data_IF_221770109172
#
_entry.id   IF_221770109172
#
_cell.length_a   1.000
_cell.length_b   1.000
_cell.length_c   1.000
_cell.angle_alpha   90.00
_cell.angle_beta   90.00
_cell.angle_gamma   90.00
#
_symmetry.space_group_name_H-M   'P 1'
#
loop_
_entity.id
_entity.type
_entity.pdbx_description
1 polymer ?
#
# COMPACT_ATOMS: atom_id res chain seq x y z
N UNK A 1 -9.86 6.15 15.13
CA UNK A 1 -9.22 4.86 14.03
C UNK A 1 -8.98 5.88 12.41
N UNK A 2 -10.12 6.87 12.00
CA UNK A 2 -10.08 7.85 10.79
C UNK A 2 -8.43 8.89 11.09
N UNK A 3 -8.16 9.00 12.51
CA UNK A 3 -7.25 10.25 13.05
C UNK A 3 -5.43 9.28 12.46
N UNK A 4 -5.91 8.13 12.70
CA UNK A 4 -4.49 7.25 12.54
C UNK A 4 -3.80 6.87 11.11
N UNK A 5 -4.77 6.93 10.23
CA UNK A 5 -4.84 6.87 8.83
C UNK A 5 -4.10 7.82 8.11
N UNK A 6 -4.32 9.08 8.28
CA UNK A 6 -3.69 10.38 8.02
C UNK A 6 -2.69 10.59 8.23
N UNK A 7 -2.33 9.87 9.63
CA UNK A 7 -0.51 10.10 10.08
C UNK A 7 0.03 8.99 9.35
N UNK A 8 -0.45 7.93 9.31
CA UNK A 8 0.26 7.19 9.02
C UNK A 8 0.49 7.32 6.73
N UNK A 9 -0.47 7.62 6.14
CA UNK A 9 -0.37 8.27 4.80
C UNK A 9 0.46 9.13 4.78
N UNK A 10 0.63 10.17 5.87
CA UNK A 10 1.83 11.35 6.04
C UNK A 10 3.16 10.45 5.86
N UNK A 11 3.25 9.87 6.80
CA UNK A 11 4.61 9.00 7.51
C UNK A 11 5.36 8.72 6.06
N UNK A 12 4.43 7.79 5.38
CA UNK A 12 4.77 7.17 4.18
C UNK A 12 5.18 8.00 3.01
N UNK A 13 4.45 8.97 3.12
CA UNK A 13 4.21 9.84 1.53
C UNK A 13 5.47 10.69 1.65
N UNK A 14 6.18 11.13 3.15
CA UNK A 14 6.90 12.06 3.55
C UNK A 14 8.42 11.16 3.55
N UNK A 15 8.38 9.93 3.98
CA UNK A 15 9.53 9.17 4.08
C UNK A 15 10.30 8.85 3.42
N UNK A 16 9.01 7.50 2.82
CA UNK A 16 9.74 6.03 1.93
C UNK A 16 10.13 6.04 1.02
N UNK A 17 10.21 7.20 0.09
CA UNK A 17 10.59 6.76 -1.36
C UNK A 17 11.62 7.33 -1.56
N UNK A 18 12.35 8.08 -0.55
CA UNK A 18 13.69 8.87 -0.38
C UNK A 18 14.04 7.42 0.33
N UNK A 19 14.06 7.44 1.39
CA UNK A 19 14.60 6.56 2.51
C UNK A 19 15.05 4.96 1.81
N UNK A 20 14.10 4.62 1.33
CA UNK A 20 13.84 3.13 0.57
C UNK A 20 14.66 2.88 -0.79
N UNK A 21 14.76 3.98 -1.52
CA UNK A 21 15.21 4.26 -2.76
C UNK A 21 17.01 4.35 -1.90
N UNK A 22 17.19 4.84 -1.32
CA UNK A 22 18.78 5.57 -0.68
C UNK A 22 19.36 4.04 -0.01
N UNK A 23 18.62 3.69 0.85
CA UNK A 23 18.97 2.89 1.99
C UNK A 23 18.14 1.40 1.60
N UNK A 24 17.48 0.77 1.03
CA UNK A 24 16.74 -0.46 1.54
C UNK A 24 15.77 -0.23 2.41
N UNK A 25 14.45 -0.58 2.24
CA UNK A 25 13.74 -1.28 3.38
C UNK A 25 13.77 -1.68 4.80
N UNK A 26 14.70 -2.49 4.17
CA UNK A 26 15.61 -3.44 5.46
C UNK A 26 16.53 -2.74 6.34
N UNK A 27 17.25 -1.74 5.95
CA UNK A 27 17.58 -0.70 6.71
C UNK A 27 16.88 0.54 7.36
N UNK A 28 15.98 0.59 7.08
CA UNK A 28 15.18 1.68 7.89
C UNK A 28 14.49 1.51 8.81
N UNK A 29 14.58 2.04 9.89
CA UNK A 29 14.21 1.58 11.16
C UNK A 29 13.33 2.53 11.85
N UNK A 30 12.59 2.31 12.68
CA UNK A 30 11.57 2.88 13.57
C UNK A 30 11.84 4.46 13.91
N UNK A 31 13.11 4.68 14.90
CA UNK A 31 13.62 6.11 14.81
C UNK A 31 13.42 7.21 13.38
N UNK A 32 14.19 6.36 12.93
CA UNK A 32 14.23 6.80 11.38
C UNK A 32 12.75 7.57 10.78
N UNK A 33 11.79 6.35 10.66
CA UNK A 33 10.60 6.77 10.08
C UNK A 33 9.88 7.90 11.40
N UNK A 34 10.17 7.83 12.61
CA UNK A 34 9.56 8.81 13.61
C UNK A 34 10.50 10.37 13.63
N UNK A 35 11.38 10.56 12.86
CA UNK A 35 12.51 11.52 12.67
C UNK A 35 11.86 12.28 11.75
N UNK A 36 11.70 11.63 10.37
CA UNK A 36 11.51 11.90 8.96
C UNK A 36 9.71 12.50 9.16
N UNK A 37 9.14 12.04 9.68
CA UNK A 37 7.69 12.78 10.15
C UNK A 37 7.34 13.63 11.11
N UNK A 38 8.31 13.81 11.65
CA UNK A 38 8.73 15.23 13.05
C UNK A 38 7.48 14.44 14.27
N UNK A 39 8.01 13.44 14.17
CA UNK A 39 7.03 12.99 15.98
C UNK A 39 7.97 12.47 16.12
N UNK A 40 7.84 11.88 18.13
CA UNK A 40 8.49 11.26 19.01
C UNK A 40 8.70 9.83 18.43
N UNK A 41 9.97 8.73 18.31
CA UNK A 41 9.74 7.57 18.66
C UNK A 41 8.69 6.85 19.79
N UNK A 42 8.68 7.51 20.76
CA UNK A 42 7.57 6.69 21.89
C UNK A 42 6.09 7.20 21.33
N UNK A 43 5.57 8.04 20.65
CA UNK A 43 4.63 7.83 20.14
C UNK A 43 4.34 7.05 18.62
N UNK A 44 5.35 6.78 17.83
CA UNK A 44 5.30 5.54 16.72
C UNK A 44 5.03 4.21 17.35
N UNK A 45 5.72 3.95 18.62
CA UNK A 45 5.72 2.53 18.84
C UNK A 45 3.91 2.56 19.77
N UNK A 46 3.39 3.95 20.07
CA UNK A 46 1.95 3.98 20.45
C UNK A 46 0.67 3.20 19.63
N UNK A 47 1.05 3.51 18.44
CA UNK A 47 0.50 3.32 17.16
C UNK A 47 0.80 1.69 16.05
N UNK A 48 2.38 1.88 16.34
CA UNK A 48 3.06 0.40 15.50
C UNK A 48 3.52 0.09 16.68
N UNK A 49 3.64 -1.61 16.52
CA UNK A 49 4.43 -2.23 17.06
C UNK A 49 6.33 -2.83 16.84
N UNK A 50 6.01 -2.68 15.17
CA UNK A 50 6.92 -3.06 14.02
C UNK A 50 6.67 -1.73 12.97
N UNK A 51 7.88 -2.22 12.42
CA UNK A 51 7.70 -1.50 10.94
C UNK A 51 7.21 -2.24 9.86
N UNK A 52 6.97 -3.82 10.21
CA UNK A 52 5.72 -4.91 9.48
C UNK A 52 4.36 -3.56 9.36
N UNK A 53 4.22 -3.75 10.52
CA UNK A 53 2.68 -3.02 10.71
C UNK A 53 2.73 -1.77 10.43
N UNK A 54 3.31 -0.91 9.79
CA UNK A 54 3.24 0.23 8.87
C UNK A 54 3.40 0.26 7.39
N UNK A 55 4.30 -1.01 6.84
CA UNK A 55 4.28 -1.72 6.30
C UNK A 55 2.79 -2.16 5.39
N UNK A 56 2.37 -2.68 6.57
CA UNK A 56 0.58 -3.79 5.89
C UNK A 56 0.07 -2.24 6.31
N UNK A 57 -0.31 -1.60 7.07
CA UNK A 57 -1.28 -0.54 7.29
C UNK A 57 -0.93 0.25 6.06
N UNK A 58 0.04 0.76 5.29
CA UNK A 58 0.15 2.02 4.48
C UNK A 58 0.04 0.41 3.01
N UNK A 59 0.19 -0.48 2.56
CA UNK A 59 -0.60 -0.96 1.99
C UNK A 59 -2.24 -0.89 1.81
N UNK A 60 -2.39 -1.52 2.67
CA UNK A 60 -4.31 -1.03 2.99
C UNK A 60 -4.53 -0.20 2.44
N UNK A 61 -3.87 1.49 2.97
CA UNK A 61 -4.10 2.73 2.71
C UNK A 61 -4.12 2.41 1.25
N UNK A 62 -2.85 2.47 0.42
CA UNK A 62 -2.02 2.61 -1.10
C UNK A 62 -3.62 1.72 -1.82
N UNK A 63 -3.85 0.47 -1.39
CA UNK A 63 -4.87 -0.47 -1.75
C UNK A 63 -6.40 0.13 -2.14
N UNK A 64 -6.72 1.17 -1.14
CA UNK A 64 -7.71 1.16 -1.09
C UNK A 64 -8.29 2.53 -2.30
N UNK A 65 -6.84 3.56 -1.93
CA UNK A 65 -6.51 5.06 -2.84
C UNK A 65 -6.90 4.26 -3.94
N UNK A 66 -5.98 3.44 -4.58
CA UNK A 66 -6.20 2.58 -5.51
C UNK A 66 -7.20 2.12 -6.57
N UNK A 67 -8.08 1.49 -5.54
CA UNK A 67 -9.30 1.24 -5.71
C UNK A 67 -10.62 2.10 -6.32
N UNK A 68 -10.63 3.55 -5.62
CA UNK A 68 -11.13 4.73 -5.43
C UNK A 68 -10.41 5.33 -6.83
N UNK A 69 -9.66 5.37 -6.91
CA UNK A 69 -9.33 5.91 -8.80
C UNK A 69 -9.28 5.12 -9.50
N UNK A 70 -9.07 3.15 -9.52
CA UNK A 70 -9.55 2.83 -11.18
C UNK A 70 -10.99 2.36 -10.86
N UNK A 71 -11.70 3.52 -10.31
CA UNK A 71 -13.56 3.19 -9.85
C UNK A 71 -13.82 2.07 -9.59
N UNK A 72 -13.26 0.60 -9.21
CA UNK A 72 -13.42 -0.59 -8.70
C UNK A 72 -14.52 -0.56 -7.91
N UNK A 73 -15.85 -0.86 -8.29
CA UNK A 73 -16.99 -1.21 -7.77
C UNK A 73 -16.79 -2.11 -6.71
N UNK A 74 -17.71 -2.37 -5.15
CA UNK A 74 -17.62 -3.31 -4.86
C UNK A 74 -18.24 -4.58 -5.73
N UNK A 75 -17.77 -5.38 -6.28
CA UNK A 75 -18.26 -6.70 -6.78
C UNK A 75 -19.40 -7.27 -6.36
N UNK A 76 -20.63 -7.40 -7.00
CA UNK A 76 -21.96 -7.95 -6.40
C UNK A 76 -22.11 -9.30 -7.14
N UNK A 77 -21.48 -10.45 -6.34
CA UNK A 77 -21.17 -12.11 -7.00
C UNK A 77 -22.68 -12.56 -7.39
N UNK A 78 -23.47 -11.78 -6.70
CA UNK A 78 -24.40 -12.36 -7.53
C UNK A 78 -25.16 -11.80 -8.80
N UNK A 79 -25.01 -10.59 -9.32
CA UNK A 79 -25.30 -9.78 -10.68
C UNK A 79 -24.16 -10.23 -11.12
N UNK A 80 -23.20 -10.09 -11.17
CA UNK A 80 -21.71 -10.31 -11.40
C UNK A 80 -21.66 -11.21 -12.72
N UNK A 81 -22.31 -12.49 -12.74
CA UNK A 81 -22.12 -13.87 -13.30
C UNK A 81 -22.85 -13.80 -13.83
N UNK A 82 -24.26 -12.98 -14.49
CA UNK A 82 -26.00 -13.45 -14.95
C UNK A 82 -25.17 -13.01 -16.48
N UNK A 83 -25.45 -14.11 -17.78
CA UNK A 83 -25.21 -13.44 -18.87
C UNK A 83 -23.97 -13.48 -19.15
N UNK A 84 -22.81 -13.57 -18.79
CA UNK A 84 -21.19 -13.81 -18.82
C UNK A 84 -20.84 -15.08 -18.69
N UNK A 85 -19.61 -15.29 -19.84
CA UNK A 85 -18.91 -16.12 -19.82
C UNK A 85 -17.83 -16.49 -18.68
N UNK A 86 -17.53 -18.22 -18.82
CA UNK A 86 -16.49 -17.77 -17.65
C UNK A 86 -15.07 -16.75 -18.23
N UNK A 87 -14.58 -16.88 -19.39
CA UNK A 87 -13.52 -15.86 -19.95
C UNK A 87 -14.06 -14.70 -19.71
N UNK A 88 -14.94 -14.31 -19.74
CA UNK A 88 -15.14 -12.60 -19.54
C UNK A 88 -15.70 -12.05 -18.28
N UNK A 89 -15.61 -12.88 -17.73
CA UNK A 89 -15.69 -12.87 -15.89
C UNK A 89 -14.34 -12.56 -15.77
N UNK A 90 -13.39 -13.54 -16.15
CA UNK A 90 -12.13 -14.17 -15.75
C UNK A 90 -10.95 -12.47 -16.53
N UNK A 91 -11.24 -12.64 -17.74
CA UNK A 91 -11.10 -10.66 -18.01
C UNK A 91 -11.56 -9.74 -17.29
N UNK A 92 -12.90 -9.74 -17.03
CA UNK A 92 -13.46 -8.48 -16.13
C UNK A 92 -12.47 -8.35 -14.72
N UNK A 93 -12.30 -9.77 -14.14
CA UNK A 93 -11.59 -9.36 -12.69
C UNK A 93 -9.97 -9.25 -13.09
N UNK A 94 -9.31 -9.63 -14.11
CA UNK A 94 -7.60 -9.29 -14.25
C UNK A 94 -7.92 -7.88 -14.96
N UNK A 95 -8.78 -7.59 -15.31
CA UNK A 95 -8.82 -6.08 -16.17
C UNK A 95 -8.52 -5.01 -14.46
N UNK A 96 -9.67 -5.57 -13.65
CA UNK A 96 -9.69 -4.65 -13.25
C UNK A 96 -8.72 -4.58 -11.82
N UNK A 97 -8.04 -5.67 -11.53
CA UNK A 97 -6.97 -6.00 -10.75
C UNK A 97 -5.43 -5.33 -11.66
N UNK A 98 -5.72 -5.86 -12.94
CA UNK A 98 -4.33 -4.85 -13.52
C UNK A 98 -4.46 -3.41 -13.54
N UNK A 99 -5.75 -2.79 -13.39
CA UNK A 99 -6.23 -1.42 -13.34
C UNK A 99 -5.80 -0.53 -11.89
N UNK A 100 -6.45 -1.12 -10.93
CA UNK A 100 -6.00 -1.52 -9.53
C UNK A 100 -4.29 -0.90 -9.34
N UNK A 101 -3.70 -2.38 -9.72
CA UNK A 101 -2.16 -2.29 -9.37
C UNK A 101 -1.41 -1.27 -10.48
N UNK A 102 -1.72 -0.53 -11.71
CA UNK A 102 -0.74 0.43 -12.54
C UNK A 102 -0.86 1.69 -12.17
N UNK A 103 -2.21 1.99 -10.55
CA UNK A 103 -2.04 3.35 -10.32
C UNK A 103 -0.02 3.50 -9.35
N UNK A 104 0.05 4.63 -9.92
CA UNK A 104 1.62 4.92 -9.47
C UNK A 104 1.99 4.88 -8.15
N UNK A 105 1.36 4.94 -7.03
CA UNK A 105 1.59 4.44 -5.81
C UNK A 105 1.68 3.34 -5.35
N UNK A 106 0.99 2.54 -6.11
CA UNK A 106 0.73 1.10 -5.80
C UNK A 106 2.10 0.61 -6.70
N UNK A 107 2.22 1.13 -7.52
CA UNK A 107 3.62 0.31 -8.28
C UNK A 107 4.91 0.96 -7.55
N UNK A 108 5.06 2.40 -7.21
CA UNK A 108 5.99 2.35 -6.47
C UNK A 108 6.14 1.60 -4.74
N UNK A 109 5.28 1.48 -4.63
CA UNK A 109 5.37 1.15 -3.35
C UNK A 109 5.61 -0.72 -3.48
N UNK A 110 5.10 -1.49 -4.67
CA UNK A 110 5.76 -2.97 -4.80
C UNK A 110 7.32 -2.76 -5.78
N UNK A 111 7.68 -1.63 -6.31
CA UNK A 111 8.64 -1.89 -6.22
C UNK A 111 10.20 -1.90 -5.12
N UNK A 112 9.53 -0.80 -3.98
CA UNK A 112 10.27 -0.99 -2.57
C UNK A 112 9.66 -2.23 -1.89
N UNK A 113 9.16 -2.71 -2.01
CA UNK A 113 8.96 -4.17 -1.71
C UNK A 113 9.75 -5.17 -2.25
N UNK A 114 9.89 -5.60 -3.98
CA UNK A 114 10.36 -6.15 -4.48
C UNK A 114 12.07 -5.97 -4.72
N UNK A 115 12.13 -4.51 -4.42
CA UNK A 115 13.86 -4.35 -4.42
C UNK A 115 14.30 -5.45 -3.15
N UNK A 116 13.56 -5.45 -2.07
CA UNK A 116 14.01 -6.61 -0.65
C UNK A 116 14.19 -7.77 -0.61
N UNK A 117 13.62 -8.13 -2.20
CA UNK A 117 13.20 -9.46 -2.12
C UNK A 117 14.97 -10.00 -2.45
N UNK A 118 15.55 -10.93 -1.99
CA UNK A 118 17.14 -11.87 -2.08
C UNK A 118 16.91 -12.28 -3.32
N UNK A 119 17.76 -11.56 -4.14
CA UNK A 119 18.64 -11.91 -5.57
C UNK A 119 18.82 -13.76 -5.65
N UNK A 120 17.65 -14.11 -5.79
CA UNK A 120 18.44 -15.71 -5.15
C UNK A 120 19.76 -16.11 -6.20
#
# INVERSE_FOLDING_TARGET
>A
MLHCLGFTAKAWREANPELAEQKGLASVSMSMIADKIGIKKPSLYKHFKSKDEIVEAMYQFLRQQAKEKANIKPMDYNTFFEGETALEILQSVVHGYIQMNQQEQMMNFYKVIYSERPIF
#
